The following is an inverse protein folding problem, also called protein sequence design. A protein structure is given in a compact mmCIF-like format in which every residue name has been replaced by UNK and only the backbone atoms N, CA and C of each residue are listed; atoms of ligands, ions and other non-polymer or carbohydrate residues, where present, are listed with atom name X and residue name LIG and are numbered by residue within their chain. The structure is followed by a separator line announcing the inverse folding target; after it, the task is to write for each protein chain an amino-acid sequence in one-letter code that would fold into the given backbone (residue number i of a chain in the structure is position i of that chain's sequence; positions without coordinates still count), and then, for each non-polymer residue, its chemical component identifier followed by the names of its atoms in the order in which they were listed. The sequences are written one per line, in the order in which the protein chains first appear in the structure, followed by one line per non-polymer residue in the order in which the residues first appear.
data_IF_251900009340
#
_entry.id   IF_251900009340
#
_cell.length_a   1.000
_cell.length_b   1.000
_cell.length_c   1.000
_cell.angle_alpha   90.00
_cell.angle_beta   90.00
_cell.angle_gamma   90.00
#
_symmetry.space_group_name_H-M   'P 1'
#
loop_
_entity.id
_entity.type
_entity.pdbx_description
1 polymer ?
#
# COMPACT_ATOMS: atom_id res chain seq x y z
N UNK A 1 -12.30 12.02 -17.02
CA UNK A 1 -12.21 12.07 -15.56
C UNK A 1 -13.04 10.31 -15.03
N UNK A 2 -12.31 9.86 -14.49
CA UNK A 2 -12.75 8.82 -13.78
C UNK A 2 -13.73 8.73 -12.27
N UNK A 3 -13.86 7.89 -11.84
CA UNK A 3 -14.07 7.52 -10.59
C UNK A 3 -12.88 6.85 -9.52
N UNK A 4 -12.76 7.72 -8.47
CA UNK A 4 -11.98 6.50 -7.54
C UNK A 4 -12.40 5.23 -6.70
N UNK A 5 -11.84 4.57 -5.98
CA UNK A 5 -12.36 3.39 -5.57
C UNK A 5 -13.57 3.23 -4.34
N UNK A 6 -13.48 5.39 -3.89
CA UNK A 6 -14.68 5.78 -2.89
C UNK A 6 -16.22 6.74 -3.82
N UNK A 7 -15.49 6.38 -5.11
CA UNK A 7 -16.71 6.75 -5.70
C UNK A 7 -16.63 8.41 -6.43
N UNK A 8 -15.70 9.36 -6.02
CA UNK A 8 -15.10 10.68 -5.76
C UNK A 8 -14.65 10.45 -7.22
N UNK A 9 -14.49 12.30 -8.00
CA UNK A 9 -14.05 12.44 -8.97
C UNK A 9 -12.66 12.11 -8.73
N UNK A 10 -11.31 11.28 -9.46
CA UNK A 10 -10.18 10.93 -9.53
C UNK A 10 -9.22 12.40 -9.42
N UNK A 11 -9.00 12.93 -8.15
CA UNK A 11 -7.64 13.95 -8.59
C UNK A 11 -6.59 14.15 -8.93
N UNK A 12 -6.36 14.76 -10.09
CA UNK A 12 -5.01 14.94 -10.98
C UNK A 12 -3.95 14.80 -10.24
N UNK A 13 -3.72 15.99 -8.66
CA UNK A 13 -3.36 16.35 -8.01
C UNK A 13 -3.26 16.44 -6.49
N UNK A 14 -2.77 15.67 -5.79
CA UNK A 14 -2.66 15.19 -4.37
C UNK A 14 -1.82 16.31 -3.71
N UNK A 15 -2.59 17.23 -2.85
CA UNK A 15 -1.46 18.07 -2.33
C UNK A 15 -0.63 17.14 -0.55
N UNK A 16 0.41 17.43 -0.76
CA UNK A 16 0.98 17.52 0.62
C UNK A 16 1.14 18.24 1.61
N UNK A 17 0.91 18.33 2.75
CA UNK A 17 0.69 18.99 3.63
C UNK A 17 2.01 19.55 4.51
N UNK A 18 2.18 21.08 5.19
CA UNK A 18 3.30 20.71 6.61
C UNK A 18 3.18 20.00 7.89
N UNK A 19 1.97 19.89 7.96
CA UNK A 19 1.43 19.46 9.18
C UNK A 19 0.53 18.59 9.21
N UNK A 20 0.17 17.31 9.79
CA UNK A 20 -0.85 16.35 10.06
C UNK A 20 -2.33 16.70 9.88
N UNK A 21 -2.93 17.59 9.76
CA UNK A 21 -3.73 18.57 9.72
C UNK A 21 -4.54 18.76 8.47
N UNK A 22 -5.39 18.05 8.16
CA UNK A 22 -6.53 18.74 6.71
C UNK A 22 -6.55 19.87 6.81
N UNK A 23 -6.26 21.18 7.79
CA UNK A 23 -6.27 22.98 7.45
C UNK A 23 -5.13 23.22 7.72
N UNK A 24 -3.88 22.30 7.60
CA UNK A 24 -2.54 23.03 7.46
C UNK A 24 -2.45 23.57 6.36
N UNK A 25 -0.91 24.24 6.09
CA UNK A 25 -0.33 25.13 5.06
C UNK A 25 -0.20 23.86 4.11
N UNK A 26 -0.84 23.97 2.80
CA UNK A 26 -0.16 23.01 1.53
C UNK A 26 1.11 23.43 1.80
N UNK A 27 1.87 22.66 1.46
CA UNK A 27 3.45 22.46 1.01
C UNK A 27 3.89 22.53 -0.71
N UNK A 28 3.07 21.36 -1.31
CA UNK A 28 3.07 21.14 -2.83
C UNK A 28 2.17 20.49 -2.80
N UNK A 29 2.44 20.18 -4.25
CA UNK A 29 1.30 19.08 -4.79
C UNK A 29 2.26 18.41 -5.75
N UNK A 30 2.18 16.99 -5.82
CA UNK A 30 2.18 15.88 -6.40
C UNK A 30 1.64 15.00 -7.22
N UNK A 31 1.38 14.48 -8.35
CA UNK A 31 0.53 13.31 -9.52
C UNK A 31 -0.40 12.35 -8.51
N UNK A 32 -1.30 11.95 -8.86
CA UNK A 32 -1.85 10.58 -8.72
C UNK A 32 -0.78 9.83 -8.96
N UNK A 33 -1.09 8.76 -8.32
CA UNK A 33 -0.02 7.58 -9.07
C UNK A 33 1.44 7.84 -8.49
N UNK A 34 1.92 9.25 -7.80
CA UNK A 34 2.81 9.28 -7.59
C UNK A 34 3.88 8.01 -6.73
N UNK A 35 4.86 7.99 -7.07
CA UNK A 35 5.49 6.68 -5.69
C UNK A 35 5.81 7.56 -4.59
N UNK A 36 5.93 7.31 -3.70
CA UNK A 36 6.47 7.77 -2.35
C UNK A 36 6.93 6.70 -0.98
N UNK A 37 7.67 6.96 -0.26
CA UNK A 37 8.10 6.11 0.77
C UNK A 37 7.21 6.32 1.95
N UNK A 38 6.86 5.71 2.69
CA UNK A 38 6.08 6.16 3.93
C UNK A 38 7.19 6.54 5.05
N UNK A 39 7.40 7.44 5.95
CA UNK A 39 8.55 7.80 6.96
C UNK A 39 7.93 7.63 8.18
N UNK A 40 6.56 8.28 8.15
CA UNK A 40 5.88 8.10 9.80
C UNK A 40 4.31 8.19 9.44
N UNK A 41 3.35 7.03 10.28
CA UNK A 41 2.07 7.58 10.28
C UNK A 41 1.94 8.50 11.44
N UNK A 42 1.24 8.81 11.83
CA UNK A 42 0.09 9.86 12.70
C UNK A 42 -1.04 9.76 12.27
N UNK A 43 -2.10 9.54 13.55
CA UNK A 43 -3.55 9.68 13.97
C UNK A 43 -3.52 11.18 14.99
N UNK A 44 -4.43 11.51 13.84
CA UNK A 44 -5.00 13.18 14.64
C UNK A 44 -6.26 13.13 14.22
N UNK A 45 -7.17 14.47 14.66
CA UNK A 45 -7.92 15.12 15.38
C UNK A 45 -8.82 13.95 16.61
N UNK A 46 -10.29 14.66 16.67
CA UNK A 46 -10.88 13.82 17.91
C UNK A 46 -10.86 12.43 17.81
N UNK A 47 -10.55 11.72 19.13
CA UNK A 47 -10.45 10.10 18.96
C UNK A 47 -9.38 9.47 17.66
N UNK A 48 -8.25 10.35 17.71
CA UNK A 48 -7.64 9.30 16.63
C UNK A 48 -7.93 9.21 15.29
N UNK A 49 -9.32 9.28 15.06
CA UNK A 49 -9.73 9.19 14.06
C UNK A 49 -9.80 8.89 12.29
N UNK A 50 -8.40 10.39 12.36
CA UNK A 50 -8.03 10.68 11.31
C UNK A 50 -6.18 10.09 11.02
N UNK A 51 -5.95 9.46 10.28
CA UNK A 51 -4.61 9.31 9.89
C UNK A 51 -3.51 9.81 8.74
N UNK A 52 -2.62 10.19 8.69
CA UNK A 52 -1.71 10.78 7.77
C UNK A 52 -0.47 10.17 7.84
N UNK A 53 0.00 10.29 7.06
CA UNK A 53 1.13 9.44 6.36
C UNK A 53 2.00 10.80 5.85
N UNK A 54 3.24 10.82 6.76
CA UNK A 54 4.60 11.58 6.12
C UNK A 54 5.00 10.52 5.18
N UNK A 55 5.64 11.12 4.14
CA UNK A 55 5.97 10.86 2.95
C UNK A 55 7.00 11.25 2.43
N UNK A 56 8.14 10.71 1.96
CA UNK A 56 8.91 11.26 0.56
C UNK A 56 9.04 10.70 -0.31
N UNK A 57 9.02 11.81 -1.67
CA UNK A 57 8.96 11.19 -2.81
C UNK A 57 9.98 10.71 -3.41
N UNK A 58 10.13 10.10 -4.80
CA UNK A 58 11.61 9.53 -5.46
C UNK A 58 11.94 10.65 -5.81
N UNK A 59 11.96 11.97 -5.80
CA UNK A 59 13.02 13.89 -6.23
C UNK A 59 13.15 14.23 -4.51
N UNK A 60 12.64 13.44 -3.30
CA UNK A 60 13.14 13.96 -1.81
C UNK A 60 12.27 15.19 -1.82
N UNK A 61 10.79 15.31 -1.92
CA UNK A 61 10.37 16.23 -1.36
C UNK A 61 9.33 15.09 -0.18
N UNK A 62 9.22 15.92 0.94
CA UNK A 62 8.76 15.61 1.97
C UNK A 62 7.48 16.30 2.18
N UNK A 63 6.42 15.72 3.10
CA UNK A 63 5.10 15.89 3.25
C UNK A 63 4.47 15.11 3.98
N UNK A 64 3.14 15.52 4.22
CA UNK A 64 1.66 15.03 5.32
C UNK A 64 0.61 14.62 3.85
N UNK A 65 0.32 13.40 4.12
CA UNK A 65 -0.67 13.38 3.42
C UNK A 65 -1.34 12.30 4.19
N UNK A 66 -3.22 13.02 3.77
CA UNK A 66 -3.94 12.08 4.41
C UNK A 66 -4.29 10.55 3.65
N UNK A 67 -4.35 9.31 4.64
CA UNK A 67 -4.27 7.68 4.37
C UNK A 67 -5.56 7.45 3.15
N UNK A 68 -6.30 8.70 3.20
CA UNK A 68 -7.19 8.44 1.85
C UNK A 68 -7.04 8.12 0.28
N UNK A 69 -5.46 8.79 0.24
CA UNK A 69 -4.90 8.97 -1.07
C UNK A 69 -3.82 8.11 -0.89
N UNK A 70 -3.88 7.34 -0.01
CA UNK A 70 -2.02 6.33 0.14
C UNK A 70 -2.79 4.87 -0.36
N UNK A 71 -2.43 4.52 -1.22
CA UNK A 71 -2.19 2.62 -1.80
C UNK A 71 -1.15 2.11 -1.45
N UNK A 72 -1.06 1.50 -0.35
CA UNK A 72 -0.07 0.94 -0.06
C UNK A 72 0.47 -0.37 -0.57
N UNK A 73 1.28 -0.30 -1.33
CA UNK A 73 1.64 -1.55 -2.12
C UNK A 73 2.97 -2.46 -1.37
N UNK A 74 2.78 -3.73 -1.15
CA UNK A 74 3.47 -4.76 -1.03
C UNK A 74 3.85 -6.05 -1.89
N UNK A 75 4.34 -7.17 -1.04
CA UNK A 75 4.41 -8.14 -2.07
C UNK A 75 3.92 -9.10 -1.19
N UNK A 76 3.30 -10.44 -2.00
CA UNK A 76 3.06 -11.80 -1.65
C UNK A 76 3.95 -12.86 -1.33
N UNK A 77 4.74 -13.11 -0.22
CA UNK A 77 5.94 -14.16 0.01
C UNK A 77 5.32 -15.73 0.64
N UNK A 78 5.55 -16.59 0.13
CA UNK A 78 5.65 -17.59 0.86
C UNK A 78 6.57 -18.49 0.76
N UNK A 79 7.59 -18.93 2.07
CA UNK A 79 9.04 -19.33 1.64
C UNK A 79 8.48 -21.38 1.33
N UNK A 80 7.93 -21.91 1.36
CA UNK A 80 7.11 -23.13 1.10
C UNK A 80 6.66 -23.69 -0.23
N UNK A 81 6.25 -22.51 -1.10
CA UNK A 81 5.49 -22.38 -2.16
C UNK A 81 6.25 -21.61 -3.40
N UNK A 82 5.85 -22.00 -4.75
CA UNK A 82 6.52 -20.94 -5.93
C UNK A 82 5.38 -20.30 -6.26
N UNK A 83 4.22 -19.93 -5.42
CA UNK A 83 2.83 -19.58 -5.42
C UNK A 83 1.72 -19.12 -4.23
N UNK A 84 1.77 -18.48 -3.84
CA UNK A 84 0.81 -17.34 -2.98
C UNK A 84 -0.70 -17.66 -3.26
N UNK A 85 -1.63 -18.63 -2.98
CA UNK A 85 -3.15 -18.88 -2.97
C UNK A 85 -3.83 -17.52 -2.72
N UNK A 86 -4.76 -17.18 -3.44
CA UNK A 86 -6.11 -16.07 -3.18
C UNK A 86 -7.01 -16.60 -3.10
N UNK A 87 -7.73 -16.28 -1.79
CA UNK A 87 -9.41 -16.66 -1.56
C UNK A 87 -10.40 -15.48 -1.41
N UNK A 88 -11.61 -15.87 -2.25
CA UNK A 88 -12.53 -14.88 -1.87
C UNK A 88 -13.20 -14.46 -0.71
N UNK A 89 -13.14 -14.86 0.09
CA UNK A 89 -13.66 -14.55 1.79
C UNK A 89 -12.10 -14.90 2.69
N UNK A 90 -11.89 -14.36 3.80
CA UNK A 90 -10.70 -14.95 4.91
C UNK A 90 -11.35 -16.87 5.24
N UNK A 91 -10.76 -17.56 4.95
CA UNK A 91 -11.43 -18.70 5.03
C UNK A 91 -12.04 -19.39 4.54
N UNK A 92 -11.59 -18.61 2.99
CA UNK A 92 -12.90 -19.16 1.92
C UNK A 92 -12.39 -19.91 0.92
N UNK A 93 -12.99 -20.43 -0.54
CA UNK A 93 -12.67 -21.00 -1.48
C UNK A 93 -11.60 -20.30 -2.06
N UNK A 94 -10.26 -21.04 -2.82
CA UNK A 94 -9.89 -20.55 -3.32
C UNK A 94 -10.05 -19.83 -4.65
N UNK A 95 -9.85 -19.07 -5.27
CA UNK A 95 -10.23 -18.04 -6.55
C UNK A 95 -9.06 -17.90 -7.56
N UNK A 96 -7.67 -18.05 -6.88
CA UNK A 96 -6.56 -17.65 -7.98
C UNK A 96 -5.32 -17.85 -7.01
N UNK A 97 -4.43 -17.91 -7.83
CA UNK A 97 -2.92 -17.80 -7.47
C UNK A 97 -2.09 -16.38 -8.08
N UNK A 98 -1.21 -16.23 -6.94
CA UNK A 98 0.18 -15.06 -7.20
C UNK A 98 1.39 -15.56 -7.62
N UNK A 99 1.90 -15.36 -8.35
CA UNK A 99 3.37 -16.03 -8.57
C UNK A 99 4.30 -15.45 -6.74
N UNK A 100 4.98 -16.32 -5.93
CA UNK A 100 5.64 -16.00 -5.31
C UNK A 100 6.16 -14.55 -5.54
N UNK A 101 6.45 -13.76 -4.34
CA UNK A 101 7.01 -12.23 -4.68
C UNK A 101 6.16 -11.40 -5.69
N UNK A 102 5.56 -11.82 -5.96
CA UNK A 102 4.18 -10.91 -7.23
C UNK A 102 3.81 -9.58 -5.88
N UNK A 103 3.88 -8.18 -6.78
CA UNK A 103 3.69 -7.07 -5.96
C UNK A 103 1.96 -7.20 -6.21
N UNK A 104 1.70 -6.66 -5.22
CA UNK A 104 0.04 -6.32 -4.36
C UNK A 104 -0.04 -4.86 -4.53
N UNK A 105 -1.39 -4.70 -4.31
CA UNK A 105 -2.11 -3.16 -3.46
C UNK A 105 -2.74 -3.93 -2.10
N UNK A 106 -2.07 -3.12 -1.65
CA UNK A 106 -3.36 -3.47 -0.37
C UNK A 106 -4.24 -2.27 -0.17
N UNK A 107 -6.04 -3.48 -0.26
CA UNK A 107 -7.34 -2.56 -0.58
C UNK A 107 -7.46 -2.13 0.70
N UNK A 108 -7.85 -3.38 1.90
CA UNK A 108 -8.07 -2.59 3.21
C UNK A 108 -7.68 -4.05 4.54
N UNK A 109 -7.48 -3.24 5.24
CA UNK A 109 -7.25 -4.09 6.62
C UNK A 109 -8.89 -4.42 6.98
N UNK A 110 -9.40 -5.25 6.95
CA UNK A 110 -10.84 -5.99 7.63
C UNK A 110 -10.34 -6.02 9.04
N UNK A 111 -9.19 -6.70 9.14
CA UNK A 111 -9.14 -8.04 9.75
C UNK A 111 -7.29 -8.13 9.88
N UNK A 112 -6.92 -8.49 11.55
CA UNK A 112 -5.36 -8.38 11.87
C UNK A 112 -4.57 -9.88 10.90
N UNK A 113 -5.38 -10.62 10.76
CA UNK A 113 -5.23 -12.31 10.44
C UNK A 113 -5.04 -12.64 8.66
N UNK A 114 -5.81 -11.52 8.00
CA UNK A 114 -6.09 -11.55 6.74
C UNK A 114 -6.17 -10.09 5.62
N UNK A 115 -5.63 -10.32 4.50
CA UNK A 115 -5.66 -8.99 3.93
C UNK A 115 -6.10 -9.29 2.66
N UNK A 116 -7.06 -8.47 2.02
CA UNK A 116 -7.37 -8.30 0.38
C UNK A 116 -5.83 -7.08 -0.16
N UNK A 117 -6.18 -8.07 -1.44
CA UNK A 117 -5.18 -7.72 -1.82
C UNK A 117 -5.29 -7.71 -3.17
N UNK A 118 -5.03 -6.95 -4.34
CA UNK A 118 -5.01 -6.46 -5.88
C UNK A 118 -3.98 -6.99 -6.55
N UNK A 119 -3.82 -7.31 -7.74
CA UNK A 119 -2.30 -7.43 -8.54
C UNK A 119 -2.45 -5.94 -9.09
N UNK A 120 -1.32 -5.51 -9.52
CA UNK A 120 -1.31 -4.14 -9.86
C UNK A 120 -1.72 -3.84 -10.95
N UNK A 121 -2.36 -4.83 -11.85
CA UNK A 121 -3.12 -4.75 -13.23
C UNK A 121 -4.59 -4.94 -13.03
N UNK A 122 -5.05 -5.06 -11.62
CA UNK A 122 -6.09 -4.77 -11.38
C UNK A 122 -7.07 -6.25 -11.71
N UNK A 123 -6.25 -7.43 -12.42
CA UNK A 123 -6.88 -8.32 -12.54
C UNK A 123 -7.27 -9.39 -11.52
N UNK A 124 -6.88 -9.48 -10.87
CA UNK A 124 -7.09 -10.43 -9.55
C UNK A 124 -7.24 -9.61 -8.49
N UNK A 125 -8.23 -9.67 -7.82
CA UNK A 125 -8.45 -9.03 -6.31
C UNK A 125 -9.26 -10.85 -5.49
N UNK A 126 -8.08 -10.54 -4.21
CA UNK A 126 -8.27 -11.89 -3.31
C UNK A 126 -7.89 -11.32 -1.95
N UNK A 127 -8.27 -12.39 -0.99
CA UNK A 127 -7.73 -12.30 0.59
C UNK A 127 -6.21 -13.57 0.06
N UNK A 128 -5.46 -12.94 1.24
CA UNK A 128 -4.29 -13.71 1.54
C UNK A 128 -4.43 -13.49 3.42
N UNK A 129 -3.41 -14.23 3.77
CA UNK A 129 -3.02 -14.53 5.01
C UNK A 129 -1.88 -13.45 5.28
N UNK A 130 -2.18 -12.70 6.50
CA UNK A 130 -1.35 -11.56 7.06
C UNK A 130 0.11 -11.57 6.85
N UNK A 131 0.40 -12.69 7.58
CA UNK A 131 2.17 -13.38 7.67
C UNK A 131 2.57 -13.57 6.13
N UNK A 132 1.75 -13.51 4.70
CA UNK A 132 2.22 -13.90 3.64
C UNK A 132 2.26 -12.31 3.37
N UNK A 133 2.20 -11.80 3.74
CA UNK A 133 2.58 -10.14 2.91
C UNK A 133 3.56 -9.96 3.46
N UNK A 134 4.47 -8.98 2.52
CA UNK A 134 5.38 -8.40 3.08
C UNK A 134 5.45 -7.01 2.43
N UNK A 135 5.92 -5.87 3.20
CA UNK A 135 6.63 -4.55 2.43
C UNK A 135 8.05 -4.42 2.40
N UNK A 136 8.45 -3.93 0.87
CA UNK A 136 10.05 -3.76 0.36
C UNK A 136 10.26 -2.45 1.12
N UNK A 137 11.76 -2.73 1.84
CA UNK A 137 12.02 -1.12 1.90
C UNK A 137 12.85 -0.53 0.30
N UNK A 138 12.63 -1.00 -0.79
CA UNK A 138 13.29 -0.78 -1.68
C UNK A 138 12.62 0.31 -2.57
N UNK A 139 13.17 1.59 -2.76
CA UNK A 139 12.59 2.25 -3.94
C UNK A 139 11.96 1.86 -5.29
N UNK A 140 13.06 0.88 -5.93
CA UNK A 140 12.49 0.24 -7.04
C UNK A 140 11.37 -0.86 -6.90
N UNK A 141 10.84 -0.62 -5.45
CA UNK A 141 9.54 -1.32 -5.60
C UNK A 141 8.63 -0.90 -5.67
N UNK A 142 8.54 0.54 -6.00
CA UNK A 142 7.50 1.76 -5.82
C UNK A 142 7.39 1.48 -8.00
N UNK A 143 8.41 1.74 -8.24
CA UNK A 143 8.06 1.52 -9.75
C UNK A 143 7.71 0.36 -10.35
N UNK A 144 7.19 -0.57 -9.83
CA UNK A 144 6.75 -1.74 -10.17
C UNK A 144 7.53 -2.74 -11.11
N UNK A 145 9.04 -2.67 -11.14
CA UNK A 145 10.49 -3.17 -11.58
C UNK A 145 9.87 -4.51 -10.84
N UNK A 146 10.25 -5.92 -11.59
CA UNK A 146 10.56 -7.51 -11.07
C UNK A 146 10.98 -7.13 -10.00
N UNK A 147 10.73 -7.56 -8.77
CA UNK A 147 11.48 -7.97 -7.84
C UNK A 147 12.31 -9.50 -7.84
N UNK A 148 13.12 -9.08 -8.09
CA UNK A 148 14.55 -10.35 -7.62
C UNK A 148 14.88 -9.99 -6.24
N UNK A 149 14.10 -10.99 -5.15
CA UNK A 149 14.82 -10.99 -4.06
C UNK A 149 16.22 -12.05 -4.33
N UNK A 150 17.23 -11.98 -3.74
CA UNK A 150 18.27 -12.73 -2.93
C UNK A 150 18.01 -12.55 -1.46
N UNK A 151 17.81 -12.69 -0.30
CA UNK A 151 17.44 -12.55 0.93
C UNK A 151 16.35 -13.54 1.17
N UNK A 152 17.36 -15.13 1.74
CA UNK A 152 16.96 -16.33 2.82
C UNK A 152 16.37 -15.55 4.27
N UNK A 153 16.87 -14.28 4.51
CA UNK A 153 16.94 -13.80 6.02
C UNK A 153 16.90 -12.28 5.80
N UNK A 154 15.72 -11.83 5.51
CA UNK A 154 15.24 -10.04 4.89
C UNK A 154 14.86 -9.88 6.74
N UNK A 155 15.11 -8.86 7.74
CA UNK A 155 14.98 -8.89 8.93
C UNK A 155 14.15 -7.72 9.23
N UNK A 156 12.97 -7.63 8.02
CA UNK A 156 11.74 -6.24 8.27
C UNK A 156 10.65 -6.85 8.68
N UNK A 157 10.30 -7.49 9.93
CA UNK A 157 9.23 -7.35 10.55
C UNK A 157 9.04 -5.66 11.21
N UNK A 158 8.22 -5.35 10.79
CA UNK A 158 7.43 -4.25 11.59
C UNK A 158 6.70 -5.16 12.68
N UNK A 159 6.81 -4.31 14.00
CA UNK A 159 6.15 -5.03 15.06
C UNK A 159 4.66 -5.06 14.77
#
# INVERSE_FOLDING_TARGET
SGVDEHGLLVEHMLTLFAEPDPNAAPLTQIHTGHPVMVLEIRHVGPQNLQRFYHVETLDHITGWISDYYVRRKAYVYNKDAEQVTLFDAPEGAEIGQLPNVAPVTLLQPQDFDWWQVSSLDGSVVGWVPSTLVKESPERDFLLGTDHAHPCENCPYFLP
#
